data_IF_999647979108
#
_entry.id   IF_999647979108
#
_cell.length_a   1.000
_cell.length_b   1.000
_cell.length_c   1.000
_cell.angle_alpha   90.00
_cell.angle_beta   90.00
_cell.angle_gamma   90.00
#
_symmetry.space_group_name_H-M   'P 1'
#
loop_
_entity.id
_entity.type
_entity.pdbx_description
1 polymer ?
#
# COMPACT_ATOMS: atom_id res chain seq x y z
N UNK A 1 -48.41 -4.02 33.45
CA UNK A 1 -47.43 -3.40 34.07
C UNK A 1 -46.17 -3.78 33.19
N UNK A 2 -45.69 -2.61 32.18
CA UNK A 2 -44.92 -2.96 31.04
C UNK A 2 -43.77 -2.69 31.79
N UNK A 3 -42.92 -4.44 31.16
CA UNK A 3 -41.31 -3.97 31.28
C UNK A 3 -40.76 -3.03 30.47
N UNK A 4 -40.00 -1.86 31.70
CA UNK A 4 -39.47 -1.27 30.96
C UNK A 4 -37.81 -1.49 30.68
N UNK A 5 -37.52 -1.58 29.73
CA UNK A 5 -36.20 -2.41 28.94
C UNK A 5 -35.14 -1.51 29.27
N UNK A 6 -34.30 -1.59 30.42
CA UNK A 6 -33.12 -0.62 30.25
C UNK A 6 -32.22 -0.67 29.44
N UNK A 7 -32.63 0.33 28.10
CA UNK A 7 -31.83 1.00 27.01
C UNK A 7 -30.03 1.39 27.55
N UNK A 8 -30.10 1.16 28.54
CA UNK A 8 -29.00 2.09 29.36
C UNK A 8 -27.70 1.33 29.00
N UNK A 9 -28.13 -0.45 29.23
CA UNK A 9 -26.64 -1.42 28.77
C UNK A 9 -25.99 -1.90 27.98
N UNK A 10 -27.26 -1.58 26.52
CA UNK A 10 -26.99 -1.42 24.97
C UNK A 10 -26.44 -0.61 24.45
N UNK A 11 -26.17 0.21 25.18
CA UNK A 11 -25.82 1.75 24.52
C UNK A 11 -24.35 1.60 25.21
N UNK A 12 -24.27 1.55 26.78
CA UNK A 12 -22.77 1.27 27.58
C UNK A 12 -21.93 0.04 26.80
N UNK A 13 -22.57 -1.07 26.15
CA UNK A 13 -21.95 -2.41 25.82
C UNK A 13 -21.32 -1.65 24.15
N UNK A 14 -22.16 -1.38 23.30
CA UNK A 14 -21.76 -0.65 22.28
C UNK A 14 -20.62 0.32 22.25
N UNK A 15 -20.65 1.17 22.94
CA UNK A 15 -19.81 2.59 23.44
C UNK A 15 -18.49 1.69 23.60
N UNK A 16 -18.13 0.74 24.80
CA UNK A 16 -17.16 0.25 25.21
C UNK A 16 -16.81 -0.56 24.42
N UNK A 17 -16.96 -1.31 23.71
CA UNK A 17 -16.69 -2.07 22.05
C UNK A 17 -16.10 -1.46 21.29
N UNK A 18 -16.85 -0.14 21.18
CA UNK A 18 -16.02 0.66 19.53
C UNK A 18 -14.87 1.42 20.55
N UNK A 19 -14.84 1.75 21.68
CA UNK A 19 -13.54 2.30 22.12
C UNK A 19 -12.42 0.83 22.27
N UNK A 20 -12.91 0.21 22.08
CA UNK A 20 -11.86 -0.74 22.61
C UNK A 20 -11.22 -1.57 21.04
N UNK A 21 -12.05 -0.84 20.34
CA UNK A 21 -11.63 -1.42 18.76
C UNK A 21 -10.33 -0.31 18.50
N UNK A 22 -10.88 1.14 18.90
CA UNK A 22 -10.35 2.32 18.62
C UNK A 22 -8.70 2.38 19.39
N UNK A 23 -8.82 1.66 20.31
CA UNK A 23 -7.33 1.41 21.09
C UNK A 23 -6.39 0.87 20.58
N UNK A 24 -6.90 0.00 20.24
CA UNK A 24 -5.80 -1.25 19.16
C UNK A 24 -5.85 -1.11 18.30
N UNK A 25 -6.31 -0.60 17.51
CA UNK A 25 -6.46 -0.15 16.01
C UNK A 25 -4.79 1.13 15.63
N UNK A 26 -4.09 2.00 16.54
CA UNK A 26 -2.45 1.91 16.07
C UNK A 26 -1.52 1.32 16.23
N UNK A 27 -2.23 -0.49 17.18
CA UNK A 27 -1.31 -1.28 17.49
C UNK A 27 -0.95 -2.11 16.51
N UNK A 28 -2.49 -2.67 16.02
CA UNK A 28 -2.51 -3.30 14.91
C UNK A 28 -1.41 -3.16 13.17
N UNK A 29 -2.04 -1.46 13.34
CA UNK A 29 -1.72 -0.55 11.86
C UNK A 29 -0.63 -0.16 12.21
N UNK A 30 0.51 0.05 12.41
CA UNK A 30 1.62 0.86 12.60
C UNK A 30 2.40 1.13 11.36
N UNK A 31 1.95 1.53 10.40
CA UNK A 31 2.34 2.16 8.88
C UNK A 31 3.44 2.77 9.04
N UNK A 32 4.48 2.76 9.80
CA UNK A 32 5.42 3.53 9.46
C UNK A 32 6.51 3.05 8.10
N UNK A 33 6.63 4.02 7.33
CA UNK A 33 7.36 3.47 6.21
C UNK A 33 9.03 3.94 6.90
N UNK A 34 9.92 3.42 7.06
CA UNK A 34 11.47 3.27 7.57
C UNK A 34 11.78 4.81 7.03
N UNK A 35 12.20 6.01 8.32
CA UNK A 35 12.52 7.28 7.63
C UNK A 35 14.41 7.05 7.35
N UNK A 36 14.41 6.46 6.01
CA UNK A 36 15.84 6.21 6.03
C UNK A 36 15.54 6.86 4.26
N UNK A 37 16.97 7.86 4.18
CA UNK A 37 17.32 8.51 3.01
C UNK A 37 17.64 6.91 1.66
N UNK A 38 17.18 7.35 0.45
CA UNK A 38 17.33 6.39 -0.50
C UNK A 38 18.93 6.87 -0.93
N UNK A 39 19.41 5.46 -0.95
CA UNK A 39 21.45 5.99 -1.60
C UNK A 39 21.01 5.36 -2.64
N UNK A 40 21.50 5.89 -3.93
CA UNK A 40 21.80 5.56 -5.50
C UNK A 40 23.30 5.43 -5.15
N UNK A 41 23.69 4.47 -6.12
CA UNK A 41 22.91 3.39 -7.12
C UNK A 41 22.10 2.03 -6.30
N UNK A 42 22.80 2.30 -4.89
CA UNK A 42 22.50 1.08 -3.93
C UNK A 42 21.08 0.51 -4.15
N UNK A 43 19.63 1.62 -3.93
CA UNK A 43 18.61 1.50 -4.10
C UNK A 43 17.61 1.37 -5.43
N UNK A 44 18.83 1.58 -6.39
CA UNK A 44 18.20 1.44 -7.59
C UNK A 44 17.54 -0.08 -8.10
N UNK A 45 17.94 -1.26 -7.35
CA UNK A 45 18.22 -2.36 -7.90
C UNK A 45 16.84 -2.88 -6.93
N UNK A 46 16.02 -3.96 -7.47
CA UNK A 46 15.13 -4.64 -7.06
C UNK A 46 15.38 -5.31 -5.14
N UNK A 47 13.97 -4.58 -4.56
CA UNK A 47 14.54 -5.47 -2.88
C UNK A 47 13.61 -6.16 -2.77
N UNK A 48 14.22 -7.66 -2.80
CA UNK A 48 13.07 -9.15 -2.34
C UNK A 48 13.07 -8.70 -0.97
N UNK A 49 13.22 -8.19 -0.33
CA UNK A 49 12.80 -7.97 0.99
C UNK A 49 11.80 -7.53 1.40
N UNK A 50 10.89 -6.40 0.62
CA UNK A 50 9.45 -6.15 0.55
C UNK A 50 8.34 -6.82 0.18
N UNK A 51 7.44 -7.14 0.42
CA UNK A 51 6.04 -8.35 0.07
C UNK A 51 5.58 -7.45 -1.11
N UNK A 52 5.57 -6.01 -1.64
CA UNK A 52 5.41 -5.39 -2.82
C UNK A 52 6.26 -4.18 -3.33
N UNK A 53 6.64 -4.60 -4.89
CA UNK A 53 7.49 -3.83 -5.52
C UNK A 53 6.63 -3.19 -6.84
N UNK A 54 6.89 -2.45 -7.18
CA UNK A 54 6.57 -2.20 -8.96
C UNK A 54 7.67 -1.36 -9.55
N UNK A 55 7.69 -1.93 -10.56
CA UNK A 55 8.25 -1.49 -11.78
C UNK A 55 7.34 -0.56 -13.00
N UNK A 56 7.67 0.47 -13.33
CA UNK A 56 6.70 1.03 -14.39
C UNK A 56 7.02 1.80 -15.44
N UNK A 57 7.63 1.53 -16.68
CA UNK A 57 7.76 1.95 -17.63
C UNK A 57 7.15 2.88 -18.63
N UNK A 58 7.16 3.65 -19.28
CA UNK A 58 6.39 4.60 -19.98
C UNK A 58 6.76 5.61 -20.74
N UNK A 59 6.91 5.36 -21.85
CA UNK A 59 7.66 5.86 -22.99
C UNK A 59 6.94 6.79 -24.55
N UNK A 60 7.63 7.33 -25.23
CA UNK A 60 7.36 7.30 -26.55
C UNK A 60 8.24 6.89 -27.62
N UNK A 61 7.89 5.99 -28.52
CA UNK A 61 9.08 5.68 -29.77
C UNK A 61 8.91 6.55 -31.11
N UNK A 62 9.40 6.59 -31.77
CA UNK A 62 9.39 6.97 -32.88
C UNK A 62 9.68 6.34 -34.12
N UNK A 63 8.97 5.92 -35.15
CA UNK A 63 9.26 5.04 -36.44
C UNK A 63 10.33 6.04 -37.17
N UNK A 64 11.26 4.90 -37.99
CA UNK A 64 11.66 5.58 -39.22
C UNK A 64 11.44 6.55 -39.66
N UNK A 65 9.80 6.40 -40.55
CA UNK A 65 8.78 7.23 -40.93
C UNK A 65 8.36 8.50 -40.20
N UNK A 66 8.88 8.17 -38.62
CA UNK A 66 8.43 9.63 -37.91
C UNK A 66 7.18 9.41 -37.78
N UNK A 67 6.51 8.73 -37.22
CA UNK A 67 5.35 8.59 -36.22
C UNK A 67 5.45 7.81 -34.97
N UNK A 68 4.99 8.61 -34.50
CA UNK A 68 5.27 8.42 -32.33
C UNK A 68 3.98 7.55 -32.22
N UNK A 69 4.72 6.34 -31.31
CA UNK A 69 3.83 5.82 -30.50
C UNK A 69 4.15 5.69 -28.82
N UNK A 70 3.22 5.89 -28.19
CA UNK A 70 3.03 5.92 -26.86
C UNK A 70 3.23 4.04 -26.32
N UNK A 71 4.25 3.56 -25.33
CA UNK A 71 3.73 2.75 -24.43
C UNK A 71 3.81 2.91 -22.93
N UNK A 72 3.83 1.43 -22.93
CA UNK A 72 3.72 1.48 -21.25
C UNK A 72 3.92 0.03 -21.04
N UNK A 73 4.64 -0.41 -19.90
CA UNK A 73 4.97 -1.43 -19.04
C UNK A 73 4.80 -1.16 -17.75
N UNK A 74 4.07 -2.36 -17.31
CA UNK A 74 4.23 -2.83 -15.81
C UNK A 74 4.37 -4.59 -15.61
N UNK A 75 5.63 -4.06 -14.35
CA UNK A 75 5.92 -5.53 -14.21
C UNK A 75 5.45 -5.71 -12.64
N UNK A 76 4.82 -6.64 -12.12
CA UNK A 76 3.94 -6.90 -10.86
C UNK A 76 4.92 -8.24 -10.24
N UNK A 77 4.86 -8.41 -9.07
CA UNK A 77 5.56 -9.61 -8.36
C UNK A 77 6.45 -10.17 -8.69
N UNK A 78 7.41 -10.04 -8.20
CA UNK A 78 8.82 -11.45 -8.46
C UNK A 78 9.31 -11.55 -10.36
N UNK A 79 9.00 -11.44 -11.05
CA UNK A 79 8.78 -12.39 -12.25
C UNK A 79 9.22 -11.37 -14.06
N UNK A 80 9.22 -9.96 -13.81
CA UNK A 80 9.95 -9.57 -15.34
C UNK A 80 10.47 -8.19 -15.18
N UNK A 81 10.94 -7.56 -14.36
CA UNK A 81 11.83 -6.34 -14.26
C UNK A 81 13.22 -6.81 -14.21
N UNK A 82 14.22 -7.28 -14.85
CA UNK A 82 15.74 -7.59 -15.08
C UNK A 82 16.42 -6.34 -15.37
N UNK A 83 16.60 -5.34 -15.23
CA UNK A 83 17.00 -4.33 -15.67
C UNK A 83 18.61 -4.58 -15.15
N UNK A 84 19.74 -5.24 -16.42
CA UNK A 84 21.00 -5.48 -16.78
C UNK A 84 21.68 -4.12 -16.69
N UNK A 85 22.65 -3.65 -15.52
CA UNK A 85 23.22 -2.34 -15.87
C UNK A 85 24.54 -2.93 -16.64
#
# INVERSE_FOLDING_TARGET
MIPRKNHYNFFQIKVNRLIGIYLLFPIFFALQADDRPFLFPKDHSFHPKYKVEWCYFVGVLQSSEGKKYGYELRAGLKTACTQKA
#
